data_IF_579245734018
#
_entry.id   IF_579245734018
#
_cell.length_a   1.000
_cell.length_b   1.000
_cell.length_c   1.000
_cell.angle_alpha   90.00
_cell.angle_beta   90.00
_cell.angle_gamma   90.00
#
_symmetry.space_group_name_H-M   'P 1'
#
loop_
_entity.id
_entity.type
_entity.pdbx_description
1 polymer ?
#
# COMPACT_ATOMS: atom_id res chain seq x y z
N UNK A 1 -45.82 -16.46 -4.41
CA UNK A 1 -44.49 -16.52 -5.26
C UNK A 1 -43.52 -15.81 -4.29
N UNK A 2 -43.04 -17.32 -3.63
CA UNK A 2 -41.51 -16.40 -2.72
C UNK A 2 -40.40 -16.87 -3.20
N UNK A 3 -39.72 -15.53 -3.14
CA UNK A 3 -38.35 -15.42 -3.51
C UNK A 3 -37.61 -14.84 -3.07
N UNK A 4 -37.24 -15.21 -1.51
CA UNK A 4 -36.01 -15.52 -1.09
C UNK A 4 -34.66 -14.69 -1.70
N UNK A 5 -34.22 -14.02 -0.80
CA UNK A 5 -32.79 -13.70 -0.50
C UNK A 5 -31.85 -12.97 -1.05
N UNK A 6 -31.41 -11.68 -0.22
CA UNK A 6 -29.66 -11.47 -0.16
C UNK A 6 -29.48 -10.98 -1.26
N UNK A 7 -29.11 -9.62 -1.19
CA UNK A 7 -27.56 -9.00 -0.27
C UNK A 7 -27.93 -7.61 -0.45
N UNK A 8 -27.90 -7.41 0.69
CA UNK A 8 -28.40 -5.77 0.27
C UNK A 8 -27.20 -5.58 1.70
N UNK A 9 -25.63 -5.67 1.68
CA UNK A 9 -24.67 -5.69 2.36
C UNK A 9 -23.02 -5.80 1.16
N UNK A 10 -22.46 -4.64 1.69
CA UNK A 10 -21.03 -4.74 1.46
C UNK A 10 -20.53 -3.77 0.43
N UNK A 11 -20.44 -2.28 0.19
CA UNK A 11 -19.53 -2.01 1.10
C UNK A 11 -19.05 -0.36 0.66
N UNK A 12 -19.41 0.59 1.74
CA UNK A 12 -19.10 1.99 1.75
C UNK A 12 -18.13 1.71 2.16
N UNK A 13 -17.11 1.97 1.81
CA UNK A 13 -15.25 2.32 2.43
C UNK A 13 -15.57 3.82 2.10
N UNK A 14 -15.50 4.09 3.42
CA UNK A 14 -15.58 5.55 3.58
C UNK A 14 -14.28 5.29 4.01
N UNK A 15 -12.89 5.68 3.21
CA UNK A 15 -11.75 5.86 4.04
C UNK A 15 -11.51 7.49 3.42
N UNK A 16 -11.45 8.02 4.90
CA UNK A 16 -10.76 8.81 5.11
C UNK A 16 -9.33 9.19 4.68
N UNK A 17 -9.38 10.01 3.54
CA UNK A 17 -7.61 10.90 3.29
C UNK A 17 -7.58 11.62 4.45
N UNK A 18 -7.10 11.04 5.33
CA UNK A 18 -6.32 11.68 6.45
C UNK A 18 -4.54 11.56 6.23
N UNK A 19 -4.40 12.59 5.43
CA UNK A 19 -2.57 13.68 5.20
C UNK A 19 -1.51 12.43 4.97
N UNK A 20 -1.87 11.15 4.14
CA UNK A 20 -1.03 10.19 3.74
C UNK A 20 -0.35 11.25 2.42
N UNK A 21 0.88 11.09 2.54
CA UNK A 21 1.71 11.50 1.36
C UNK A 21 1.79 10.58 0.23
N UNK A 22 0.55 10.62 -0.84
CA UNK A 22 0.37 9.99 -1.75
C UNK A 22 1.83 9.56 -2.31
N UNK A 23 2.06 8.18 -2.64
CA UNK A 23 3.24 7.37 -3.19
C UNK A 23 4.19 7.14 -2.28
N UNK A 24 4.51 7.66 -1.03
CA UNK A 24 5.05 7.40 0.13
C UNK A 24 5.18 5.63 0.79
N UNK A 25 5.88 5.07 0.40
CA UNK A 25 6.15 3.90 1.76
C UNK A 25 7.32 3.80 2.60
N UNK A 26 6.54 3.19 3.81
CA UNK A 26 7.34 3.15 4.80
C UNK A 26 8.29 1.21 4.88
N UNK A 27 9.11 1.31 4.48
CA UNK A 27 9.43 0.28 4.66
C UNK A 27 10.37 -0.19 6.09
N UNK A 28 10.15 -1.09 6.79
CA UNK A 28 10.88 -1.67 8.08
C UNK A 28 10.81 -3.04 8.24
N UNK A 29 11.69 -3.79 9.47
CA UNK A 29 12.14 -4.76 9.28
C UNK A 29 13.45 -5.20 9.62
N UNK A 30 13.85 -6.01 8.99
CA UNK A 30 14.81 -6.73 8.76
C UNK A 30 16.23 -5.54 8.58
N UNK A 31 16.13 -5.30 7.84
CA UNK A 31 16.91 -3.60 7.69
C UNK A 31 16.83 -2.32 7.99
N UNK A 32 17.27 -1.51 8.36
CA UNK A 32 16.91 -0.42 8.55
C UNK A 32 16.12 0.64 7.75
N UNK A 33 15.29 1.29 8.83
CA UNK A 33 13.62 1.40 8.59
C UNK A 33 14.06 2.56 7.28
N UNK A 34 13.03 2.79 6.20
CA UNK A 34 13.67 3.69 5.53
C UNK A 34 11.97 4.46 5.06
N UNK A 35 11.94 5.67 4.73
CA UNK A 35 10.58 6.06 3.59
C UNK A 35 10.72 6.17 1.57
N UNK A 36 10.34 4.91 1.29
CA UNK A 36 10.52 5.25 -0.02
C UNK A 36 9.44 5.85 -0.78
N UNK A 37 9.58 7.09 -1.80
CA UNK A 37 8.61 7.73 -2.39
C UNK A 37 8.89 7.35 -4.15
N UNK A 38 7.10 7.27 -4.46
CA UNK A 38 7.56 7.23 -5.98
C UNK A 38 8.11 8.59 -6.97
N UNK A 39 7.69 9.57 -6.24
CA UNK A 39 8.15 10.73 -6.77
C UNK A 39 10.19 11.05 -6.21
N UNK A 40 10.70 10.15 -6.28
CA UNK A 40 11.78 9.68 -5.59
C UNK A 40 12.43 9.37 -6.81
N UNK A 41 11.99 8.34 -7.68
CA UNK A 41 11.94 8.01 -8.64
C UNK A 41 11.65 8.77 -10.25
N UNK A 42 12.19 8.55 -11.59
CA UNK A 42 12.06 8.84 -12.51
C UNK A 42 11.09 8.00 -13.01
N UNK A 43 11.43 6.43 -13.16
CA UNK A 43 10.43 5.98 -13.62
C UNK A 43 9.48 4.76 -12.26
N UNK A 44 8.20 4.38 -12.71
CA UNK A 44 7.29 3.86 -11.63
C UNK A 44 8.08 2.40 -11.82
N UNK A 45 8.70 1.57 -12.55
CA UNK A 45 9.15 0.92 -12.70
C UNK A 45 10.45 0.14 -11.04
N UNK A 46 11.30 1.70 -11.40
CA UNK A 46 12.54 1.72 -10.59
C UNK A 46 11.84 1.76 -8.88
N UNK A 47 10.74 2.49 -8.69
CA UNK A 47 9.98 2.47 -7.30
C UNK A 47 9.10 1.12 -6.44
N UNK A 48 8.63 0.29 -7.80
CA UNK A 48 8.25 -1.10 -7.40
C UNK A 48 9.38 -2.44 -7.09
N UNK A 49 11.02 -1.86 -8.11
CA UNK A 49 11.74 -2.70 -7.53
C UNK A 49 12.89 -2.39 -6.44
N UNK A 50 12.51 -1.11 -5.83
CA UNK A 50 12.90 -0.92 -4.88
C UNK A 50 12.60 -1.49 -3.98
N UNK A 51 11.14 -1.06 -3.62
CA UNK A 51 10.64 -2.11 -2.57
C UNK A 51 10.70 -3.56 -2.57
N UNK A 52 10.31 -4.18 -3.78
CA UNK A 52 10.88 -5.18 -3.78
C UNK A 52 12.09 -6.32 -3.52
N UNK A 53 12.76 -4.77 -3.63
CA UNK A 53 14.43 -5.61 -3.41
C UNK A 53 14.60 -5.13 -1.67
N UNK A 54 13.95 -4.36 -1.13
CA UNK A 54 13.54 -3.92 0.56
C UNK A 54 13.30 -5.40 1.29
N UNK A 55 11.80 -5.67 0.17
CA UNK A 55 11.21 -6.97 1.04
C UNK A 55 12.31 -8.81 0.95
N UNK A 56 12.91 -8.51 -0.34
CA UNK A 56 13.36 -9.63 -0.66
C UNK A 56 14.58 -9.80 0.70
N UNK A 57 15.02 -8.87 1.24
CA UNK A 57 15.78 -9.02 2.43
C UNK A 57 14.43 -9.26 3.70
N UNK A 58 13.64 -9.54 3.77
CA UNK A 58 13.18 -9.98 4.68
C UNK A 58 12.29 -8.67 5.46
N UNK A 59 11.97 -7.13 4.77
CA UNK A 59 11.47 -6.39 5.07
C UNK A 59 10.60 -6.12 4.88
N UNK A 60 9.53 -5.47 4.93
CA UNK A 60 7.72 -5.21 4.88
C UNK A 60 8.16 -3.75 4.64
N UNK A 61 7.05 -3.37 3.00
CA UNK A 61 6.86 -1.67 3.09
C UNK A 61 5.47 -1.79 3.37
N UNK A 62 4.55 -0.46 4.21
CA UNK A 62 3.58 -0.10 3.89
C UNK A 62 3.28 1.16 3.59
N UNK A 63 2.01 1.13 2.92
CA UNK A 63 1.84 2.82 2.66
C UNK A 63 1.44 3.81 3.87
N UNK A 64 1.95 5.19 3.71
CA UNK A 64 2.22 6.20 4.63
C UNK A 64 0.97 6.88 5.04
#
# INVERSE_FOLDING_TARGET
MTNKLLFSLLCIVSISVTGCKNGCMECSGTTAPREICEDDFIEKGDFQQEISAYEATGGVCEEN
#
